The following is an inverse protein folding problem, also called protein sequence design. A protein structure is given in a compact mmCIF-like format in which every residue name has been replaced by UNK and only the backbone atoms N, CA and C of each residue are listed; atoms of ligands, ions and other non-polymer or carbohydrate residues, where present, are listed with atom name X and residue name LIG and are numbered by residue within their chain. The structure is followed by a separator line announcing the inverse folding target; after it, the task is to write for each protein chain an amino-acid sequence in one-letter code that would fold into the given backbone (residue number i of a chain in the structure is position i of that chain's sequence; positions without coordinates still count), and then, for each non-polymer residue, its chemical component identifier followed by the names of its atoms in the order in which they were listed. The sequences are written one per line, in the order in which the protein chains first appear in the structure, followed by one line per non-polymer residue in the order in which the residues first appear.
data_IF_594356079490
#
_entry.id   IF_594356079490
#
_cell.length_a   1.000
_cell.length_b   1.000
_cell.length_c   1.000
_cell.angle_alpha   90.00
_cell.angle_beta   90.00
_cell.angle_gamma   90.00
#
_symmetry.space_group_name_H-M   'P 1'
#
loop_
_entity.id
_entity.type
_entity.pdbx_description
1 polymer ?
#
# COMPACT_ATOMS: atom_id res chain seq x y z
N UNK A 1 -52.70 -42.37 44.47
CA UNK A 1 -53.33 -41.19 43.59
C UNK A 1 -51.84 -40.00 43.91
N UNK A 2 -51.59 -39.27 42.02
CA UNK A 2 -51.11 -37.93 42.09
C UNK A 2 -49.71 -37.97 42.15
N UNK A 3 -49.01 -38.35 41.27
CA UNK A 3 -47.62 -38.00 40.64
C UNK A 3 -47.62 -36.15 40.63
N UNK A 4 -46.15 -36.11 41.26
CA UNK A 4 -45.65 -34.98 40.60
C UNK A 4 -44.23 -35.12 39.84
N UNK A 5 -44.25 -34.48 39.28
CA UNK A 5 -42.63 -34.63 37.90
C UNK A 5 -42.37 -33.73 38.01
N UNK A 6 -41.20 -33.60 39.14
CA UNK A 6 -40.09 -32.81 38.85
C UNK A 6 -39.18 -31.97 37.99
N UNK A 7 -39.73 -30.79 37.12
CA UNK A 7 -38.97 -30.56 36.04
C UNK A 7 -37.26 -30.36 36.42
N UNK A 8 -36.19 -31.41 35.67
CA UNK A 8 -35.10 -30.80 35.69
C UNK A 8 -34.65 -29.45 35.11
N UNK A 9 -34.87 -28.15 35.45
CA UNK A 9 -34.01 -27.61 34.87
C UNK A 9 -32.47 -27.83 34.30
N UNK A 10 -32.14 -27.94 32.95
CA UNK A 10 -30.82 -27.76 32.38
C UNK A 10 -30.32 -26.31 32.02
N UNK A 11 -29.65 -25.98 32.59
CA UNK A 11 -28.85 -25.02 33.21
C UNK A 11 -27.92 -25.34 31.56
N UNK A 12 -27.95 -25.09 30.79
CA UNK A 12 -26.80 -24.79 29.43
C UNK A 12 -25.89 -24.24 29.71
N UNK A 13 -24.43 -24.53 30.40
CA UNK A 13 -23.36 -23.77 30.38
C UNK A 13 -22.78 -23.14 28.92
N UNK A 14 -23.22 -22.01 28.28
CA UNK A 14 -22.31 -21.43 26.92
C UNK A 14 -21.20 -21.43 27.47
N UNK A 15 -19.84 -22.08 27.26
CA UNK A 15 -18.44 -21.99 27.39
C UNK A 15 -18.54 -20.92 26.11
N UNK A 16 -18.30 -19.89 26.13
CA UNK A 16 -17.61 -19.09 24.87
C UNK A 16 -16.00 -19.32 25.16
N UNK A 17 -15.56 -20.51 24.01
CA UNK A 17 -14.23 -20.16 23.80
C UNK A 17 -13.99 -19.14 23.23
N UNK A 18 -13.62 -18.17 23.78
CA UNK A 18 -12.91 -17.44 22.56
C UNK A 18 -11.94 -18.12 21.40
N UNK A 19 -12.16 -18.62 20.58
CA UNK A 19 -11.31 -18.30 19.74
C UNK A 19 -10.68 -17.28 19.01
N UNK A 20 -9.58 -17.01 19.76
CA UNK A 20 -9.20 -15.46 18.72
C UNK A 20 -8.98 -16.63 17.25
N UNK A 21 -10.00 -16.15 16.12
CA UNK A 21 -9.66 -16.44 14.95
C UNK A 21 -8.44 -15.91 14.49
N UNK A 22 -7.63 -16.54 14.27
CA UNK A 22 -6.30 -16.42 13.31
C UNK A 22 -6.77 -15.58 12.63
N UNK A 23 -6.95 -14.21 12.55
CA UNK A 23 -6.78 -13.17 11.04
C UNK A 23 -6.29 -13.58 10.07
N UNK A 24 -6.99 -13.69 9.08
CA UNK A 24 -6.91 -14.47 7.71
C UNK A 24 -6.17 -13.26 6.88
N UNK A 25 -5.01 -13.84 5.89
CA UNK A 25 -4.25 -12.74 5.25
C UNK A 25 -5.24 -11.80 4.86
N UNK A 26 -6.29 -12.00 3.89
CA UNK A 26 -6.74 -11.31 3.71
C UNK A 26 -7.64 -10.55 4.30
N UNK A 27 -8.37 -11.23 5.97
CA UNK A 27 -8.76 -10.01 6.81
C UNK A 27 -7.89 -9.26 7.04
N UNK A 28 -6.55 -8.94 7.03
CA UNK A 28 -5.45 -8.15 7.36
C UNK A 28 -5.51 -7.11 6.50
N UNK A 29 -5.57 -7.77 5.55
CA UNK A 29 -5.30 -6.84 3.62
C UNK A 29 -6.73 -5.31 3.83
N UNK A 30 -7.85 -6.08 4.43
CA UNK A 30 -8.54 -5.43 4.44
C UNK A 30 -9.04 -4.49 5.33
N UNK A 31 -8.24 -5.20 6.64
CA UNK A 31 -8.40 -3.83 7.38
C UNK A 31 -7.28 -2.51 7.23
N UNK A 32 -6.53 -3.09 6.51
CA UNK A 32 -4.96 -2.50 6.31
C UNK A 32 -5.56 -1.41 5.24
N UNK A 33 -6.61 -1.38 4.54
CA UNK A 33 -7.03 -0.70 3.29
C UNK A 33 -7.93 0.34 4.37
N UNK A 34 -8.79 -0.35 5.26
CA UNK A 34 -9.86 0.31 5.75
C UNK A 34 -9.39 1.71 7.01
N UNK A 35 -7.95 1.33 7.44
CA UNK A 35 -7.37 2.13 8.19
C UNK A 35 -6.44 3.03 7.33
N UNK A 36 -5.93 3.30 6.11
CA UNK A 36 -5.81 3.42 5.35
C UNK A 36 -6.56 4.40 4.14
N UNK A 37 -7.79 3.74 4.87
CA UNK A 37 -8.62 5.26 3.99
C UNK A 37 -9.44 6.21 4.56
N UNK A 38 -9.34 5.85 5.90
CA UNK A 38 -10.12 6.46 7.10
C UNK A 38 -8.83 7.79 7.41
N UNK A 39 -9.45 9.22 7.23
CA UNK A 39 -8.84 10.57 7.98
C UNK A 39 -8.33 10.60 8.93
N UNK A 40 -9.00 9.66 9.70
CA UNK A 40 -8.85 10.03 11.10
C UNK A 40 -7.21 9.35 11.42
N UNK A 41 -6.43 10.08 12.51
CA UNK A 41 -5.39 9.66 12.74
C UNK A 41 -3.85 9.68 12.92
N UNK A 42 -4.29 10.43 11.69
CA UNK A 42 -3.45 10.87 10.82
C UNK A 42 -2.73 12.17 11.59
N UNK A 43 -1.22 12.28 11.73
CA UNK A 43 -0.79 13.18 12.81
C UNK A 43 0.88 13.64 11.44
N UNK A 44 0.41 15.05 11.30
CA UNK A 44 1.02 15.82 10.73
C UNK A 44 2.92 15.70 11.11
N UNK A 45 3.79 15.47 10.21
CA UNK A 45 5.21 15.78 10.86
C UNK A 45 6.07 16.88 10.35
N UNK A 46 5.98 16.95 8.65
CA UNK A 46 6.76 17.75 8.38
C UNK A 46 6.35 18.29 6.68
N UNK A 47 6.62 19.14 6.36
CA UNK A 47 6.39 19.53 4.91
C UNK A 47 7.78 19.96 3.58
N UNK A 48 7.90 19.35 2.90
CA UNK A 48 8.89 19.81 1.80
C UNK A 48 8.14 19.61 0.59
N UNK A 49 8.85 20.75 0.00
CA UNK A 49 8.50 21.27 -1.67
C UNK A 49 6.96 21.37 -1.77
N UNK A 50 6.18 21.95 -0.80
CA UNK A 50 4.68 22.02 -0.74
C UNK A 50 4.21 20.38 -0.35
N UNK A 51 4.74 19.32 -0.48
CA UNK A 51 4.37 18.20 0.00
C UNK A 51 4.01 17.68 1.60
N UNK A 52 2.97 17.61 1.87
CA UNK A 52 2.74 17.49 3.53
C UNK A 52 3.52 15.60 3.52
N UNK A 53 3.65 15.66 5.15
CA UNK A 53 4.02 14.16 5.69
C UNK A 53 3.49 13.84 6.69
N UNK A 54 2.78 12.59 6.94
CA UNK A 54 1.65 12.57 7.93
C UNK A 54 2.16 11.26 8.44
N UNK A 55 1.86 10.39 9.61
CA UNK A 55 1.92 8.91 10.26
C UNK A 55 0.97 8.93 10.85
N UNK A 56 0.31 7.77 10.53
CA UNK A 56 -0.36 6.76 11.61
C UNK A 56 -0.26 5.74 11.72
N UNK A 57 -0.41 5.53 12.90
CA UNK A 57 -0.12 4.25 13.98
C UNK A 57 -1.18 3.20 13.19
N UNK A 58 -1.09 1.71 13.11
CA UNK A 58 -1.76 0.68 12.74
C UNK A 58 -2.10 -0.13 13.40
N UNK A 59 -3.44 -0.47 14.07
CA UNK A 59 -3.47 -0.83 15.29
C UNK A 59 -2.86 -2.63 14.94
N UNK A 60 -2.19 -2.91 15.69
CA UNK A 60 -1.41 -4.40 15.88
C UNK A 60 -0.29 -4.66 14.48
N UNK A 61 0.16 -3.45 14.12
CA UNK A 61 0.98 -3.50 13.37
C UNK A 61 2.18 -2.62 14.40
N UNK A 62 3.59 -3.29 14.21
CA UNK A 62 4.75 -2.11 14.28
C UNK A 62 5.51 -1.05 14.18
N UNK A 63 5.00 -0.93 12.72
CA UNK A 63 5.23 0.21 12.04
C UNK A 63 4.18 0.82 12.25
N UNK A 64 4.18 2.30 11.53
CA UNK A 64 3.33 3.49 11.53
C UNK A 64 3.08 3.76 9.64
N UNK A 65 1.95 3.78 9.52
CA UNK A 65 1.37 4.13 7.82
C UNK A 65 2.00 5.81 7.61
N UNK A 66 2.51 6.02 6.48
CA UNK A 66 3.22 6.93 5.59
C UNK A 66 2.53 7.51 4.47
N UNK A 67 1.34 8.89 4.85
CA UNK A 67 0.48 9.94 4.00
C UNK A 67 1.62 10.70 3.64
N UNK A 68 1.99 10.92 2.06
CA UNK A 68 2.33 12.35 1.47
C UNK A 68 1.38 13.08 0.61
N UNK A 69 0.97 14.07 0.67
CA UNK A 69 -0.16 14.90 0.20
C UNK A 69 0.03 16.14 -0.53
N UNK A 70 -0.20 16.62 -1.77
CA UNK A 70 -0.17 17.81 -2.34
C UNK A 70 -1.32 18.54 -3.19
N UNK A 71 -2.14 19.54 -3.07
CA UNK A 71 -2.33 19.90 -3.97
C UNK A 71 -1.86 20.57 -5.32
N UNK A 72 -2.48 19.75 -6.14
CA UNK A 72 -2.81 19.97 -7.84
C UNK A 72 -3.42 20.06 -9.00
N UNK A 73 -3.25 20.64 -10.26
CA UNK A 73 -4.03 20.80 -10.82
C UNK A 73 -4.55 19.71 -11.81
N UNK A 74 -3.43 18.70 -11.57
CA UNK A 74 -3.49 17.67 -12.63
C UNK A 74 -4.67 16.56 -12.45
N UNK A 75 -4.84 16.38 -13.87
CA UNK A 75 -6.12 15.76 -13.76
C UNK A 75 -6.06 14.23 -12.91
N UNK A 76 -6.77 13.80 -12.32
CA UNK A 76 -6.49 12.63 -11.66
C UNK A 76 -6.40 11.17 -12.81
N UNK A 77 -7.19 11.45 -13.68
CA UNK A 77 -7.00 10.15 -14.39
C UNK A 77 -5.41 10.21 -15.47
N UNK A 78 -4.91 11.28 -15.33
CA UNK A 78 -3.49 11.18 -15.49
C UNK A 78 -2.52 10.41 -14.63
N UNK A 79 -2.85 11.04 -13.52
CA UNK A 79 -2.34 10.27 -12.49
C UNK A 79 -2.69 8.77 -12.43
N UNK A 80 -3.39 8.98 -12.76
CA UNK A 80 -3.95 7.04 -12.57
C UNK A 80 -3.29 6.16 -13.82
N UNK A 81 -2.93 6.98 -14.61
CA UNK A 81 -2.43 6.29 -16.16
C UNK A 81 -0.89 6.17 -15.88
N UNK A 82 -0.15 6.77 -15.02
CA UNK A 82 1.43 6.84 -14.94
C UNK A 82 1.40 5.93 -13.24
N UNK A 83 0.64 6.30 -12.13
CA UNK A 83 0.68 4.99 -12.09
C UNK A 83 0.54 3.78 -11.66
N UNK A 84 -0.58 3.50 -13.06
CA UNK A 84 -0.85 1.81 -13.66
C UNK A 84 0.22 1.48 -14.90
N UNK A 85 1.24 2.34 -14.87
CA UNK A 85 2.20 2.03 -16.12
C UNK A 85 3.45 1.47 -15.09
N UNK A 86 3.62 0.30 -14.80
CA UNK A 86 4.15 -0.36 -13.54
C UNK A 86 5.27 -0.75 -15.09
N UNK A 87 5.31 -1.16 -15.87
CA UNK A 87 6.61 -1.14 -16.82
C UNK A 87 7.36 -0.22 -17.16
N UNK A 88 6.84 0.91 -17.12
CA UNK A 88 8.28 2.19 -16.79
C UNK A 88 8.57 2.82 -15.93
N UNK A 89 8.17 2.10 -14.82
CA UNK A 89 8.56 2.89 -13.35
C UNK A 89 10.02 2.90 -13.68
N UNK A 90 10.92 2.20 -13.70
CA UNK A 90 12.21 2.25 -13.64
C UNK A 90 12.89 3.35 -14.86
N UNK A 91 11.60 4.03 -15.58
CA UNK A 91 11.85 5.42 -16.60
C UNK A 91 12.00 6.35 -15.79
N UNK A 92 10.71 6.52 -15.05
CA UNK A 92 10.54 7.79 -13.96
C UNK A 92 10.50 8.00 -13.04
N UNK A 93 10.45 6.79 -12.00
CA UNK A 93 10.99 6.80 -10.74
C UNK A 93 12.59 6.66 -10.62
N UNK A 94 12.48 7.66 -10.83
CA UNK A 94 14.62 8.26 -10.61
C UNK A 94 14.97 8.30 -9.28
N UNK A 95 14.10 9.00 -8.59
CA UNK A 95 14.68 9.49 -7.14
C UNK A 95 14.58 8.39 -5.49
N UNK A 96 14.54 7.24 -6.05
CA UNK A 96 14.16 6.49 -5.41
C UNK A 96 15.29 4.94 -5.24
N UNK A 97 16.39 5.26 -6.31
CA UNK A 97 17.23 4.86 -6.30
C UNK A 97 17.06 3.66 -7.11
N UNK A 98 17.86 2.49 -7.98
CA UNK A 98 17.89 1.70 -8.98
C UNK A 98 16.82 0.49 -8.47
N UNK A 99 15.76 0.46 -9.24
CA UNK A 99 14.74 -0.35 -9.23
C UNK A 99 14.40 -0.56 -10.19
N UNK A 100 13.81 -2.25 -10.04
CA UNK A 100 13.56 -3.07 -11.31
C UNK A 100 12.12 -3.52 -11.25
N UNK A 101 11.30 -3.16 -12.44
CA UNK A 101 9.86 -3.35 -12.40
C UNK A 101 9.45 -3.64 -13.38
N UNK A 102 8.60 -5.31 -13.32
CA UNK A 102 8.25 -5.60 -14.40
C UNK A 102 6.76 -5.64 -14.08
N UNK A 103 5.70 -5.74 -15.56
CA UNK A 103 4.62 -5.76 -15.23
C UNK A 103 4.26 -7.55 -15.60
N UNK A 104 3.90 -8.65 -14.58
CA UNK A 104 3.69 -9.85 -14.74
C UNK A 104 2.17 -10.28 -15.56
N UNK A 105 1.46 -9.49 -15.52
CA UNK A 105 0.32 -9.82 -15.70
C UNK A 105 -1.17 -8.34 -15.85
N UNK A 106 -2.12 -8.36 -16.77
CA UNK A 106 -2.47 -7.36 -17.19
C UNK A 106 -4.12 -7.58 -17.44
N UNK A 107 -5.06 -7.07 -16.47
CA UNK A 107 -6.58 -6.94 -17.03
C UNK A 107 -7.04 -5.71 -16.99
N UNK A 108 -8.42 -5.51 -17.41
CA UNK A 108 -8.75 -4.15 -17.96
C UNK A 108 -8.83 -3.58 -16.34
N UNK A 109 -8.93 -3.53 -14.87
CA UNK A 109 -8.99 -3.34 -14.07
C UNK A 109 -7.89 -3.31 -12.56
N UNK A 110 -7.14 -4.28 -13.37
CA UNK A 110 -6.01 -4.39 -12.72
C UNK A 110 -4.42 -5.17 -13.09
N UNK A 111 -3.62 -4.54 -12.93
CA UNK A 111 -2.39 -4.92 -13.25
C UNK A 111 -1.27 -5.53 -11.92
N UNK A 112 -0.70 -6.88 -11.89
CA UNK A 112 0.07 -7.88 -11.28
C UNK A 112 1.32 -7.09 -12.03
N UNK A 113 2.26 -6.90 -10.66
CA UNK A 113 3.65 -6.37 -11.16
C UNK A 113 4.88 -7.24 -10.03
N UNK A 114 5.93 -7.28 -10.71
CA UNK A 114 6.72 -7.53 -9.70
C UNK A 114 7.89 -5.92 -9.86
N UNK A 115 8.61 -5.96 -8.18
CA UNK A 115 9.59 -5.17 -7.83
C UNK A 115 10.59 -5.68 -7.05
N UNK A 116 11.77 -5.28 -7.52
CA UNK A 116 12.77 -5.74 -6.79
C UNK A 116 13.82 -4.32 -6.48
N UNK A 117 14.19 -3.87 -5.40
CA UNK A 117 15.15 -2.88 -4.55
C UNK A 117 16.62 -3.14 -4.72
N UNK A 118 17.46 -3.36 -5.12
CA UNK A 118 18.92 -3.02 -4.25
C UNK A 118 18.85 -2.26 -3.25
N UNK A 119 19.22 -3.02 -1.71
CA UNK A 119 19.79 -2.04 -0.78
C UNK A 119 21.59 -2.27 -0.84
N UNK A 120 22.01 -1.09 -0.70
CA UNK A 120 23.28 -1.24 -0.71
C UNK A 120 23.86 -0.92 0.88
N UNK A 121 23.18 -1.33 1.26
CA UNK A 121 23.75 -1.20 3.01
C UNK A 121 24.43 -2.70 3.44
N UNK A 122 25.48 -2.68 4.11
CA UNK A 122 26.48 -4.20 4.31
C UNK A 122 25.20 -5.43 5.51
N UNK A 123 24.86 -6.69 5.17
CA UNK A 123 24.52 -7.16 6.45
C UNK A 123 22.93 -7.18 5.80
N UNK A 124 21.99 -6.42 4.90
CA UNK A 124 20.82 -5.89 4.62
C UNK A 124 20.98 -6.35 3.09
N UNK A 125 19.90 -7.12 3.13
CA UNK A 125 19.57 -8.34 1.77
C UNK A 125 18.69 -6.85 1.13
N UNK A 126 18.34 -7.37 -0.29
CA UNK A 126 18.13 -6.84 -1.49
C UNK A 126 16.15 -7.36 -0.95
N UNK A 127 15.16 -6.37 -1.08
CA UNK A 127 13.90 -6.44 -1.42
C UNK A 127 13.25 -6.64 -2.70
N UNK A 128 12.42 -7.71 -2.37
CA UNK A 128 11.55 -7.91 -3.92
C UNK A 128 10.34 -8.57 -3.42
N UNK A 129 9.02 -8.02 -3.96
CA UNK A 129 8.00 -8.55 -3.84
C UNK A 129 6.97 -8.31 -5.21
N UNK A 130 5.79 -9.22 -5.15
CA UNK A 130 4.81 -9.29 -6.24
C UNK A 130 3.78 -8.55 -5.52
N UNK A 131 2.89 -7.58 -5.98
CA UNK A 131 2.20 -6.62 -6.00
C UNK A 131 0.62 -6.10 -6.99
N UNK A 132 -0.53 -6.33 -6.41
CA UNK A 132 -1.72 -6.45 -7.75
C UNK A 132 -2.13 -4.73 -6.71
N UNK A 133 -2.09 -4.42 -8.13
CA UNK A 133 -2.67 -2.91 -8.28
C UNK A 133 -4.37 -2.86 -8.75
N UNK A 134 -5.07 -2.03 -8.45
CA UNK A 134 -6.50 -1.84 -9.24
C UNK A 134 -6.89 -0.36 -9.82
N UNK A 135 -7.19 -0.07 -10.88
CA UNK A 135 -7.62 0.90 -11.35
C UNK A 135 -8.65 1.73 -10.73
N UNK A 136 -9.51 1.50 -9.76
CA UNK A 136 -10.52 1.61 -9.41
C UNK A 136 -10.58 1.78 -7.50
N UNK A 137 -11.25 2.68 -7.47
CA UNK A 137 -11.24 3.47 -5.34
C UNK A 137 -11.09 2.15 -4.86
N UNK A 138 -10.86 2.28 -3.76
CA UNK A 138 -10.90 0.82 -2.68
C UNK A 138 -12.43 0.38 -2.14
N UNK A 139 -13.17 1.41 -2.57
CA UNK A 139 -14.74 1.45 -2.17
C UNK A 139 -15.46 2.45 -3.50
N UNK A 140 -16.36 1.58 -3.75
CA UNK A 140 -17.35 2.38 -5.23
C UNK A 140 -18.22 3.02 -5.05
N UNK A 141 -18.53 3.31 -3.24
CA UNK A 141 -19.48 4.57 -2.87
C UNK A 141 -18.41 5.64 -2.65
N UNK A 142 -16.87 5.93 -2.52
CA UNK A 142 -15.73 6.61 -2.24
C UNK A 142 -14.87 7.10 -3.48
N UNK A 143 -15.05 8.07 -4.40
CA UNK A 143 -14.74 8.59 -5.94
C UNK A 143 -13.76 9.14 -5.40
N UNK A 144 -12.90 9.37 -3.77
CA UNK A 144 -11.87 9.86 -3.90
C UNK A 144 -10.37 8.58 -3.80
N UNK A 145 -10.67 7.73 -3.97
CA UNK A 145 -9.59 6.66 -3.64
C UNK A 145 -9.52 6.16 -5.38
N UNK A 146 -8.40 6.56 -5.80
CA UNK A 146 -8.06 6.19 -7.40
C UNK A 146 -7.75 5.18 -7.93
N UNK A 147 -6.98 4.97 -7.08
CA UNK A 147 -5.71 3.43 -7.26
C UNK A 147 -5.68 2.68 -5.55
N UNK A 148 -5.89 1.38 -5.57
CA UNK A 148 -5.43 0.85 -4.34
C UNK A 148 -4.45 -0.45 -4.72
N UNK A 149 -3.75 -0.96 -4.24
CA UNK A 149 -2.74 -2.02 -4.04
C UNK A 149 -2.25 -2.60 -2.76
N UNK A 150 -1.93 -3.90 -2.97
CA UNK A 150 -1.87 -4.40 -2.08
C UNK A 150 -0.43 -5.62 -2.36
N UNK A 151 0.63 -6.03 -1.38
CA UNK A 151 1.44 -7.15 -1.80
C UNK A 151 0.62 -8.62 -2.01
N UNK A 152 1.09 -9.69 -2.65
CA UNK A 152 0.93 -10.62 -3.04
C UNK A 152 1.51 -11.60 -2.42
N UNK A 153 1.23 -12.85 -2.24
CA UNK A 153 2.00 -13.75 -1.67
C UNK A 153 3.19 -14.31 -2.93
N UNK A 154 3.98 -14.98 -1.93
CA UNK A 154 5.28 -14.98 -2.92
C UNK A 154 4.95 -16.37 -4.09
N UNK A 155 5.49 -16.49 -5.45
CA UNK A 155 5.03 -16.98 -6.53
C UNK A 155 6.19 -17.67 -6.89
N UNK A 156 6.69 -18.72 -6.40
CA UNK A 156 7.72 -18.92 -7.15
C UNK A 156 8.16 -19.49 -8.48
N UNK A 157 6.72 -19.68 -9.22
CA UNK A 157 6.58 -19.59 -10.50
C UNK A 157 7.13 -18.69 -11.57
N UNK A 158 6.63 -17.24 -11.13
CA UNK A 158 6.76 -16.05 -11.45
C UNK A 158 8.46 -15.43 -11.52
N UNK A 159 8.76 -15.91 -9.71
CA UNK A 159 10.12 -15.40 -9.67
C UNK A 159 11.39 -16.39 -10.37
N UNK A 160 11.01 -17.56 -10.06
CA UNK A 160 12.37 -18.26 -11.47
C UNK A 160 12.59 -17.53 -12.75
N UNK A 161 11.08 -16.89 -13.33
CA UNK A 161 12.02 -16.35 -14.88
C UNK A 161 12.40 -14.26 -14.74
N UNK A 162 12.07 -14.22 -13.45
CA UNK A 162 12.78 -12.59 -13.01
C UNK A 162 14.16 -12.93 -12.48
N UNK A 163 14.60 -13.66 -12.00
CA UNK A 163 15.66 -13.88 -10.81
C UNK A 163 16.66 -14.34 -11.68
N UNK A 164 17.85 -13.30 -11.47
CA UNK A 164 19.42 -14.00 -11.49
C UNK A 164 19.70 -14.10 -9.97
N UNK A 165 19.67 -15.29 -9.61
CA UNK A 165 20.35 -16.05 -9.08
C UNK A 165 21.23 -15.40 -7.43
N UNK A 166 20.93 -14.46 -6.90
CA UNK A 166 21.01 -13.82 -5.78
C UNK A 166 20.27 -14.37 -4.65
N UNK A 167 21.12 -15.36 -3.57
CA UNK A 167 19.97 -15.79 -2.63
C UNK A 167 19.97 -15.03 -1.09
N UNK A 168 20.66 -13.84 -1.33
CA UNK A 168 20.19 -12.65 0.09
C UNK A 168 18.98 -11.86 -0.46
N UNK A 169 18.11 -12.67 -0.85
CA UNK A 169 16.79 -11.51 -0.81
C UNK A 169 15.88 -11.49 -0.07
N UNK A 170 15.13 -10.46 0.77
CA UNK A 170 14.08 -11.07 1.71
C UNK A 170 12.39 -10.23 0.56
N UNK A 171 11.90 -11.43 0.51
CA UNK A 171 10.72 -11.18 -0.22
C UNK A 171 9.77 -10.56 1.07
N UNK A 172 9.16 -9.28 0.17
CA UNK A 172 8.34 -8.74 1.05
C UNK A 172 6.35 -9.38 1.09
N UNK A 173 6.03 -9.79 2.02
CA UNK A 173 4.46 -10.00 1.76
C UNK A 173 3.31 -9.18 2.40
N UNK A 174 3.47 -8.39 3.13
CA UNK A 174 2.93 -7.63 4.09
C UNK A 174 2.91 -5.92 4.05
N UNK A 175 1.59 -5.45 2.77
CA UNK A 175 1.80 -4.01 3.08
C UNK A 175 0.41 -3.67 1.92
N UNK A 176 0.06 -2.27 1.87
CA UNK A 176 -1.13 -1.98 0.90
C UNK A 176 -0.94 -0.20 1.04
N UNK A 177 -1.20 0.09 -0.31
CA UNK A 177 -1.40 1.39 -0.66
C UNK A 177 -2.34 2.14 -1.20
N UNK A 178 -2.70 3.13 -0.78
CA UNK A 178 -3.89 4.11 -1.52
C UNK A 178 -3.34 5.34 -1.92
N UNK A 179 -3.82 5.23 -3.63
CA UNK A 179 -3.81 6.71 -4.05
C UNK A 179 -4.88 7.29 -3.95
N UNK A 180 -5.10 8.91 -3.69
CA UNK A 180 -7.02 9.30 -3.43
C UNK A 180 -6.50 10.96 -3.71
N UNK A 181 -7.26 11.65 -4.45
CA UNK A 181 -7.84 12.50 -5.04
C UNK A 181 -9.05 13.09 -5.09
N UNK A 182 -8.86 13.73 -3.74
CA UNK A 182 -10.03 14.61 -2.91
C UNK A 182 -10.43 15.92 -3.61
N UNK A 183 -10.98 16.35 -4.24
CA UNK A 183 -11.63 17.38 -5.09
C UNK A 183 -11.73 18.53 -3.90
N UNK A 184 -10.92 19.80 -4.21
CA UNK A 184 -11.67 21.41 -3.68
C UNK A 184 -12.26 22.37 -4.34
N UNK A 185 -12.59 23.57 -3.52
CA UNK A 185 -13.69 24.05 -4.17
C UNK A 185 -13.11 25.31 -5.15
N UNK A 186 -11.88 24.83 -5.87
CA UNK A 186 -11.12 25.56 -6.69
C UNK A 186 -10.39 25.35 -7.88
N UNK A 187 -11.15 24.45 -8.51
CA UNK A 187 -10.91 23.10 -9.76
C UNK A 187 -9.28 22.50 -9.25
N UNK A 188 -8.67 22.28 -7.51
CA UNK A 188 -7.52 21.90 -7.77
C UNK A 188 -7.80 20.39 -7.10
N UNK A 189 -7.33 19.31 -7.02
CA UNK A 189 -7.30 18.13 -5.90
C UNK A 189 -6.05 18.28 -5.13
N UNK A 190 -6.67 17.88 -3.83
CA UNK A 190 -5.70 17.04 -2.75
C UNK A 190 -5.66 16.10 -3.24
N UNK A 191 -4.04 15.58 -4.06
CA UNK A 191 -4.12 14.29 -4.25
C UNK A 191 -2.90 13.70 -3.08
N UNK A 192 -3.25 12.58 -2.60
CA UNK A 192 -2.36 11.85 -1.38
C UNK A 192 -1.96 10.49 -1.90
N UNK A 193 -1.24 9.80 -1.44
CA UNK A 193 -0.03 8.63 -1.49
C UNK A 193 -0.23 8.83 0.02
N UNK A 194 -0.99 6.70 0.54
CA UNK A 194 -1.00 6.28 1.73
C UNK A 194 -0.43 5.48 1.50
N UNK A 195 0.20 4.83 2.48
CA UNK A 195 1.02 3.47 2.58
C UNK A 195 1.35 2.97 3.69
N UNK A 196 1.13 1.74 4.05
CA UNK A 196 1.82 0.73 5.05
C UNK A 196 2.73 -0.50 4.12
N UNK A 197 3.98 -0.31 4.70
CA UNK A 197 4.62 -1.64 3.96
C UNK A 197 5.64 -2.17 5.31
N UNK A 198 5.47 -3.82 5.37
CA UNK A 198 6.49 -3.79 6.72
C UNK A 198 7.84 -4.24 5.66
N UNK A 199 8.99 -3.83 6.04
CA UNK A 199 9.93 -3.93 4.90
C UNK A 199 11.01 -5.40 4.92
N UNK A 200 10.28 -6.14 5.94
CA UNK A 200 10.84 -7.42 6.62
C UNK A 200 12.35 -7.37 7.13
N UNK A 201 12.31 -8.84 7.72
CA UNK A 201 13.78 -8.69 8.43
C UNK A 201 14.24 -7.86 9.45
N UNK A 202 15.48 -8.19 10.10
CA UNK A 202 15.83 -7.37 11.68
C UNK A 202 16.11 -6.02 11.03
N UNK A 203 15.59 -5.30 10.48
CA UNK A 203 15.83 -3.51 10.30
C UNK A 203 15.67 -2.52 12.22
N UNK A 204 16.95 -2.17 12.30
CA UNK A 204 16.33 -1.00 12.91
C UNK A 204 15.10 -0.05 12.84
N UNK A 205 14.29 0.06 13.79
CA UNK A 205 13.13 0.86 13.17
C UNK A 205 13.00 2.41 13.30
N UNK A 206 14.61 3.21 13.52
CA UNK A 206 14.73 4.00 12.72
C UNK A 206 14.92 4.11 11.33
N UNK A 207 15.54 2.74 10.87
CA UNK A 207 16.15 2.61 9.85
C UNK A 207 15.02 2.66 8.73
N UNK A 208 14.07 1.45 9.15
CA UNK A 208 12.72 1.09 8.49
C UNK A 208 11.96 2.66 8.20
N UNK A 209 12.04 3.83 9.51
CA UNK A 209 10.91 4.96 9.13
C UNK A 209 11.91 5.95 8.38
N UNK A 210 13.14 6.19 8.02
CA UNK A 210 13.66 6.64 7.50
C UNK A 210 13.43 6.16 5.86
N UNK A 211 13.87 5.03 5.31
CA UNK A 211 13.47 4.55 4.46
C UNK A 211 12.19 4.79 3.77
N UNK A 212 11.22 4.70 4.58
CA UNK A 212 9.69 4.40 4.25
C UNK A 212 9.43 6.29 3.90
N UNK A 213 9.69 7.28 4.56
CA UNK A 213 9.85 8.83 5.03
C UNK A 213 10.39 8.72 3.66
N UNK A 214 11.42 8.74 3.16
CA UNK A 214 11.99 8.97 1.97
C UNK A 214 11.92 8.41 0.69
N UNK A 215 11.71 7.13 0.39
CA UNK A 215 11.13 6.78 -0.24
C UNK A 215 9.84 7.19 -0.40
N UNK A 216 8.54 7.13 -0.42
CA UNK A 216 7.38 7.56 -0.33
C UNK A 216 6.98 8.96 -0.90
N UNK A 217 8.00 9.83 -0.64
CA UNK A 217 8.31 11.08 -0.96
C UNK A 217 8.69 10.99 -2.42
N UNK A 218 9.72 10.39 -2.17
CA UNK A 218 10.59 10.58 -3.77
C UNK A 218 9.45 9.60 -4.72
N UNK A 219 8.55 8.48 -4.43
CA UNK A 219 7.98 8.40 -5.32
C UNK A 219 7.03 8.62 -5.50
N UNK A 220 6.32 9.85 -4.73
CA UNK A 220 5.29 10.71 -4.99
C UNK A 220 5.68 12.10 -6.15
N UNK A 221 6.86 12.59 -5.90
CA UNK A 221 7.40 13.60 -6.11
C UNK A 221 7.44 13.15 -7.67
N UNK A 222 7.80 11.95 -7.99
CA UNK A 222 8.80 11.51 -9.62
C UNK A 222 7.26 11.28 -10.14
N UNK A 223 6.20 10.57 -9.46
CA UNK A 223 5.12 10.15 -9.94
C UNK A 223 4.49 11.66 -10.52
N UNK A 224 4.26 12.46 -9.67
CA UNK A 224 3.92 13.96 -10.06
C UNK A 224 4.51 14.59 -10.99
N UNK A 225 5.73 14.30 -11.26
CA UNK A 225 6.54 15.33 -12.25
C UNK A 225 6.45 14.42 -13.37
N UNK A 226 6.12 13.18 -13.77
CA UNK A 226 5.92 12.29 -14.93
C UNK A 226 4.14 12.63 -15.46
N UNK A 227 3.57 13.23 -14.34
CA UNK A 227 2.17 13.39 -14.65
C UNK A 227 1.75 14.70 -15.43
N UNK A 228 2.89 15.64 -14.78
CA UNK A 228 3.10 16.91 -15.55
C UNK A 228 3.34 16.72 -17.23
N UNK A 229 4.45 15.35 -17.15
CA UNK A 229 5.37 15.84 -18.45
C UNK A 229 3.90 15.24 -19.23
N UNK A 230 3.08 13.85 -19.24
CA UNK A 230 2.11 13.39 -19.40
C UNK A 230 0.80 14.47 -19.96
N UNK A 231 1.02 15.43 -19.11
CA UNK A 231 -0.44 16.51 -19.15
C UNK A 231 0.29 17.71 -20.29
N UNK A 232 1.16 18.03 -20.50
CA UNK A 232 1.75 18.99 -21.08
C UNK A 232 1.59 18.49 -22.55
N UNK A 233 1.74 17.10 -22.91
CA UNK A 233 1.87 16.24 -24.18
C UNK A 233 0.24 16.99 -24.95
N UNK A 234 -0.38 16.17 -24.07
CA UNK A 234 -1.93 15.82 -24.22
C UNK A 234 -2.64 17.10 -24.55
N UNK A 235 -1.99 18.54 -24.53
CA UNK A 235 -2.08 20.38 -24.87
C UNK A 235 -1.96 20.90 -25.66
N UNK A 236 -1.01 19.85 -26.22
CA UNK A 236 -0.02 19.97 -27.21
C UNK A 236 -0.71 19.66 -28.81
#
# INVERSE_FOLDING_TARGET
MSGVISKFNFATLLFFLGHGLAETKDGRTEQLFQDLHDNIGWVFEDSKDGISISRKPIQGMGLKAVMVAKKTMIPKEIIQSVIMDVGNYEKFLKSIGPIRSHEVQRSSDWVDGYQFIPIDLPLIGDREYLFRMYSDGYNSEDTTSIIHWHLLEKRDDVLVGLNNQNNDRVYLDHGAGLWMAEETLSDTIVLSYRIYMDPGGALPEFLVDMMNKVSVMNIFKDAIAEAKLRQDIIVQ
#
